data_IF_535424445443
#
_entry.id   IF_535424445443
#
_cell.length_a   1.000
_cell.length_b   1.000
_cell.length_c   1.000
_cell.angle_alpha   90.00
_cell.angle_beta   90.00
_cell.angle_gamma   90.00
#
_symmetry.space_group_name_H-M   'P 1'
#
loop_
_entity.id
_entity.type
_entity.pdbx_description
1 polymer ?
#
# COMPACT_ATOMS: atom_id res chain seq x y z
N UNK A 1 23.85 21.42 -5.85
CA UNK A 1 22.65 20.72 -5.57
C UNK A 1 21.81 21.47 -6.29
N UNK A 2 20.87 20.04 -7.27
CA UNK A 2 20.12 20.72 -7.80
C UNK A 2 18.37 20.54 -7.55
N UNK A 3 17.44 21.10 -7.82
CA UNK A 3 16.07 20.75 -7.19
C UNK A 3 15.80 19.46 -6.87
N UNK A 4 15.87 18.70 -7.73
CA UNK A 4 15.61 16.70 -7.79
C UNK A 4 16.64 16.64 -6.52
N UNK A 5 17.83 17.25 -6.00
CA UNK A 5 18.56 16.82 -4.89
C UNK A 5 18.16 16.74 -3.88
N UNK A 6 17.51 18.59 -3.46
CA UNK A 6 16.91 18.84 -2.47
C UNK A 6 15.88 18.06 -2.33
N UNK A 7 14.71 17.64 -3.52
CA UNK A 7 13.30 17.30 -2.93
C UNK A 7 13.93 15.81 -2.23
N UNK A 8 14.98 15.18 -3.18
CA UNK A 8 15.24 14.11 -2.52
C UNK A 8 15.66 13.57 -1.11
N UNK A 9 16.54 15.21 -0.64
CA UNK A 9 17.26 15.17 0.76
C UNK A 9 15.78 15.54 1.56
N UNK A 10 15.06 15.87 1.19
CA UNK A 10 13.97 16.20 2.14
C UNK A 10 12.78 15.32 2.43
N UNK A 11 12.56 14.11 1.18
CA UNK A 11 11.82 12.84 1.49
C UNK A 11 13.02 11.78 2.14
N UNK A 12 14.01 11.74 2.23
CA UNK A 12 14.78 11.35 3.30
C UNK A 12 14.27 11.25 4.11
N UNK A 13 14.71 12.58 4.76
CA UNK A 13 14.69 13.43 6.31
C UNK A 13 12.77 12.78 6.57
N UNK A 14 11.62 12.96 5.42
CA UNK A 14 10.77 12.59 5.91
C UNK A 14 10.15 11.45 6.48
N UNK A 15 10.83 10.57 5.57
CA UNK A 15 11.03 8.99 5.77
C UNK A 15 11.27 8.56 7.21
N UNK A 16 12.67 9.41 7.77
CA UNK A 16 13.14 8.61 8.96
C UNK A 16 12.26 9.06 9.94
N UNK A 17 11.68 10.47 9.91
CA UNK A 17 10.76 11.18 11.26
C UNK A 17 9.07 10.37 10.90
N UNK A 18 8.98 10.08 9.76
CA UNK A 18 7.38 9.37 9.68
C UNK A 18 7.90 7.58 10.14
N UNK A 19 9.10 7.13 9.62
CA UNK A 19 9.22 5.91 10.08
C UNK A 19 9.26 5.28 12.03
N UNK A 20 9.94 6.57 12.28
CA UNK A 20 10.10 7.25 13.93
C UNK A 20 8.55 7.29 14.52
N UNK A 21 8.07 7.85 13.93
CA UNK A 21 6.30 7.90 14.42
C UNK A 21 5.13 7.32 14.38
N UNK A 22 5.82 6.50 12.97
CA UNK A 22 5.00 4.74 13.06
C UNK A 22 5.40 4.23 14.46
N UNK A 23 6.67 4.07 14.83
CA UNK A 23 6.83 2.93 15.50
C UNK A 23 6.56 3.16 17.24
N UNK A 24 5.87 4.23 17.36
CA UNK A 24 5.53 4.80 18.86
C UNK A 24 4.28 4.35 19.09
N UNK A 25 3.41 3.59 17.65
CA UNK A 25 2.41 3.36 17.82
C UNK A 25 1.55 1.63 18.41
N UNK A 26 1.72 1.97 19.29
CA UNK A 26 1.50 0.52 19.92
C UNK A 26 1.29 -0.59 19.53
N UNK A 27 1.34 -1.65 20.10
CA UNK A 27 0.75 -3.21 19.22
C UNK A 27 -0.58 -3.25 18.85
N UNK A 28 -1.14 -2.88 20.43
CA UNK A 28 -2.85 -3.61 20.89
C UNK A 28 -3.27 -1.95 19.85
N UNK A 29 -2.77 -1.11 19.55
CA UNK A 29 -3.49 0.06 18.80
C UNK A 29 -3.24 0.04 17.54
N UNK A 30 -1.96 -1.26 17.22
CA UNK A 30 -1.89 -1.00 15.23
C UNK A 30 -3.14 -2.32 14.74
N UNK A 31 -3.50 -2.85 16.11
CA UNK A 31 -4.68 -4.03 15.52
C UNK A 31 -5.83 -3.74 15.77
N UNK A 32 -6.07 -2.82 16.58
CA UNK A 32 -7.31 -1.89 16.43
C UNK A 32 -7.69 -1.29 15.49
N UNK A 33 -6.38 -0.75 15.20
CA UNK A 33 -6.67 0.57 14.18
C UNK A 33 -7.09 -0.54 12.56
N UNK A 34 -6.05 -1.65 12.62
CA UNK A 34 -6.33 -2.48 11.32
C UNK A 34 -7.84 -3.21 11.57
N UNK A 35 -8.02 -3.12 12.57
CA UNK A 35 -9.96 -4.18 12.82
C UNK A 35 -10.03 -3.17 12.60
N UNK A 36 -10.85 -1.68 13.04
CA UNK A 36 -11.44 -0.67 12.48
C UNK A 36 -11.83 -0.30 10.99
N UNK A 37 -10.83 -0.02 10.04
CA UNK A 37 -10.38 -0.30 8.88
C UNK A 37 -11.47 -1.54 8.31
N UNK A 38 -11.20 -2.47 8.91
CA UNK A 38 -11.80 -3.71 8.08
C UNK A 38 -13.20 -3.89 8.40
N UNK A 39 -14.04 -3.10 9.46
CA UNK A 39 -15.08 -3.25 9.91
C UNK A 39 -15.96 -1.92 9.60
N UNK A 40 -15.14 -0.84 9.03
CA UNK A 40 -15.86 0.34 7.84
C UNK A 40 -16.17 -0.32 6.70
N UNK A 41 -17.07 0.30 5.89
CA UNK A 41 -17.74 -0.13 4.67
C UNK A 41 -16.56 0.45 3.94
N UNK A 42 -16.22 -0.53 2.62
CA UNK A 42 -15.03 0.02 2.04
C UNK A 42 -15.92 0.85 0.90
N UNK A 43 -15.06 1.98 0.58
CA UNK A 43 -15.61 3.03 -0.74
C UNK A 43 -15.42 2.77 -2.01
N UNK A 44 -15.38 1.27 -2.07
CA UNK A 44 -15.56 0.91 -3.82
C UNK A 44 -16.84 -0.72 -3.76
N UNK A 45 -17.17 -0.38 -5.08
CA UNK A 45 -17.76 -1.26 -5.12
C UNK A 45 -16.87 -3.01 -5.88
N UNK A 46 -16.81 -3.79 -4.81
CA UNK A 46 -15.99 -4.71 -5.41
C UNK A 46 -17.17 -5.92 -5.25
N UNK A 47 -17.48 -6.31 -6.84
CA UNK A 47 -17.93 -7.27 -7.42
C UNK A 47 -17.17 -8.68 -7.37
N UNK A 48 -18.10 -9.91 -7.39
CA UNK A 48 -17.48 -11.22 -8.22
C UNK A 48 -16.37 -11.35 -8.74
N UNK A 49 -14.88 -11.38 -8.44
CA UNK A 49 -14.03 -11.76 -9.21
C UNK A 49 -13.03 -10.15 -9.35
N UNK A 50 -13.66 -9.30 -8.57
CA UNK A 50 -12.56 -8.00 -8.70
C UNK A 50 -11.52 -8.50 -7.81
N UNK A 51 -10.17 -8.28 -8.27
CA UNK A 51 -8.80 -8.61 -7.52
C UNK A 51 -8.58 -7.60 -6.91
N UNK A 52 -7.98 -7.81 -5.92
CA UNK A 52 -7.77 -6.69 -4.35
C UNK A 52 -6.50 -7.44 -4.47
N UNK A 53 -4.86 -6.70 -4.40
CA UNK A 53 -3.42 -7.14 -3.94
C UNK A 53 -3.79 -5.86 -2.80
N UNK A 54 -3.19 -6.77 -1.83
CA UNK A 54 -2.61 -6.37 -0.43
C UNK A 54 -1.04 -6.42 -0.22
N UNK A 55 -1.02 -6.11 1.36
CA UNK A 55 0.71 -6.66 1.60
C UNK A 55 0.83 -7.75 2.37
N UNK A 56 1.69 -8.51 2.84
CA UNK A 56 2.16 -8.84 4.35
C UNK A 56 3.16 -7.18 5.19
N UNK A 57 2.56 -7.19 6.56
CA UNK A 57 3.12 -6.02 6.64
C UNK A 57 4.52 -6.06 7.09
N UNK A 58 5.38 -5.19 7.03
CA UNK A 58 6.78 -5.03 7.82
C UNK A 58 7.01 -4.09 9.00
N UNK A 59 7.39 -4.92 9.90
CA UNK A 59 7.65 -4.60 11.44
C UNK A 59 6.27 -3.81 12.12
N UNK A 60 5.86 -2.46 11.56
CA UNK A 60 5.13 -1.84 12.71
C UNK A 60 4.07 -1.39 11.89
N UNK A 61 4.06 -1.58 10.33
CA UNK A 61 2.91 -1.14 9.27
C UNK A 61 1.56 -1.73 9.95
N UNK A 62 0.54 -1.25 9.61
CA UNK A 62 -0.32 -1.54 9.43
C UNK A 62 -1.39 -2.64 8.95
N UNK A 63 -1.99 -3.67 9.30
CA UNK A 63 -2.24 -5.01 8.75
C UNK A 63 -3.46 -4.99 7.63
N UNK A 64 -2.76 -5.18 6.31
CA UNK A 64 -4.20 -5.29 5.61
C UNK A 64 -4.89 -6.57 5.93
N UNK A 65 -4.61 -7.56 6.30
CA UNK A 65 -5.37 -8.83 6.56
C UNK A 65 -6.74 -8.54 6.68
N UNK A 66 -7.18 -7.93 8.26
CA UNK A 66 -8.61 -7.91 8.40
C UNK A 66 -9.34 -7.51 7.01
N UNK A 67 -8.99 -6.35 6.82
CA UNK A 67 -9.69 -5.91 5.20
C UNK A 67 -9.28 -7.01 4.15
N UNK A 68 -8.54 -7.52 3.85
CA UNK A 68 -8.36 -8.47 2.64
C UNK A 68 -9.05 -9.81 3.05
N UNK A 69 -9.18 -10.65 4.28
CA UNK A 69 -10.27 -11.64 4.86
C UNK A 69 -11.92 -11.13 4.53
N UNK A 70 -12.37 -9.66 4.92
CA UNK A 70 -13.45 -9.20 4.40
C UNK A 70 -13.77 -9.22 3.27
N UNK A 71 -12.94 -8.26 2.28
CA UNK A 71 -13.00 -8.48 1.05
C UNK A 71 -13.40 -9.48 0.07
N UNK A 72 -12.81 -10.69 0.58
CA UNK A 72 -12.39 -12.31 0.32
C UNK A 72 -13.78 -12.80 0.29
N UNK A 73 -14.33 -12.37 1.38
CA UNK A 73 -15.35 -12.52 2.07
C UNK A 73 -16.68 -12.38 1.01
N UNK A 74 -16.29 -11.15 0.54
CA UNK A 74 -17.00 -10.42 -0.19
C UNK A 74 -17.31 -10.80 -1.98
N UNK A 75 -16.22 -11.60 -2.27
CA UNK A 75 -16.13 -12.59 -3.53
C UNK A 75 -15.13 -11.71 -4.18
N UNK A 76 -14.37 -11.09 -3.59
CA UNK A 76 -12.92 -10.52 -3.90
C UNK A 76 -11.57 -11.73 -4.30
N UNK A 77 -11.26 -11.40 -5.53
CA UNK A 77 -9.46 -13.02 -5.78
C UNK A 77 -8.69 -11.31 -5.02
N UNK A 78 -7.65 -12.35 -4.40
CA UNK A 78 -7.14 -11.53 -3.16
C UNK A 78 -5.52 -12.05 -4.02
N UNK A 79 -4.75 -10.79 -4.40
CA UNK A 79 -3.41 -11.38 -4.26
C UNK A 79 -2.01 -10.80 -3.68
N UNK A 80 -0.78 -10.98 -3.95
CA UNK A 80 -0.08 -9.98 -2.62
C UNK A 80 0.97 -9.59 -3.80
N UNK A 81 2.25 -8.82 -3.16
CA UNK A 81 3.39 -8.64 -4.26
C UNK A 81 4.56 -9.41 -4.21
N UNK A 82 5.06 -10.26 -4.91
CA UNK A 82 6.30 -10.58 -5.18
C UNK A 82 7.48 -9.60 -5.73
N UNK A 83 8.70 -9.65 -5.67
CA UNK A 83 9.74 -8.84 -5.95
C UNK A 83 10.14 -8.93 -7.15
N UNK A 84 9.90 -8.80 -8.42
CA UNK A 84 10.71 -9.09 -9.65
C UNK A 84 11.77 -8.94 -9.78
N UNK A 85 12.75 -7.81 -8.86
CA UNK A 85 14.28 -7.55 -8.76
C UNK A 85 14.13 -6.01 -8.83
N UNK A 86 15.01 -5.38 -8.72
CA UNK A 86 15.59 -3.52 -8.44
C UNK A 86 15.54 -2.89 -10.27
N UNK A 87 14.40 -2.44 -9.39
CA UNK A 87 14.32 -1.32 -10.32
C UNK A 87 12.99 -1.59 -11.50
N UNK A 88 12.57 -2.93 -11.27
CA UNK A 88 11.10 -3.48 -11.71
C UNK A 88 9.89 -2.76 -11.14
N UNK A 89 8.94 -3.04 -11.41
CA UNK A 89 7.21 -3.26 -10.87
C UNK A 89 7.37 -4.26 -9.94
N UNK A 90 6.86 -4.31 -8.90
CA UNK A 90 6.23 -5.25 -8.13
C UNK A 90 5.38 -6.39 -9.21
N UNK A 91 5.05 -7.67 -8.98
CA UNK A 91 4.67 -9.07 -10.05
C UNK A 91 3.20 -9.26 -8.47
N UNK A 92 2.16 -9.02 -9.32
CA UNK A 92 1.37 -9.74 -8.48
C UNK A 92 1.07 -10.79 -8.70
N UNK A 93 0.91 -12.16 -7.54
CA UNK A 93 0.38 -12.83 -8.05
C UNK A 93 -1.07 -13.52 -6.68
N UNK A 94 -1.25 -14.12 -7.48
CA UNK A 94 -2.76 -14.79 -6.70
C UNK A 94 -2.53 -15.38 -5.33
N UNK A 95 -3.35 -15.19 -4.46
CA UNK A 95 -3.32 -15.88 -2.85
C UNK A 95 -4.57 -15.86 -2.27
N UNK A 96 -4.66 -17.03 -1.45
CA UNK A 96 -5.72 -16.44 -0.62
C UNK A 96 -5.40 -16.47 1.13
N UNK A 97 -6.38 -16.16 1.87
CA UNK A 97 -5.38 -16.22 3.38
C UNK A 97 -5.31 -17.92 3.72
N UNK A 98 -4.58 -17.83 4.37
CA UNK A 98 -4.01 -18.98 5.06
C UNK A 98 -2.80 -19.85 3.83
N UNK A 99 -3.42 -19.38 2.61
CA UNK A 99 -2.16 -20.26 1.64
C UNK A 99 -0.87 -20.04 1.63
N UNK A 100 -0.21 -20.57 1.90
CA UNK A 100 1.59 -20.94 2.23
C UNK A 100 2.59 -19.56 1.52
N UNK A 101 3.55 -18.63 1.96
CA UNK A 101 4.15 -18.13 1.58
C UNK A 101 5.60 -18.40 1.98
N UNK A 102 6.62 -18.01 0.88
CA UNK A 102 7.78 -18.56 0.73
C UNK A 102 8.70 -16.96 1.06
N UNK A 103 9.88 -17.05 1.75
CA UNK A 103 10.32 -15.84 2.42
C UNK A 103 11.19 -15.52 1.19
N UNK A 104 10.75 -14.20 0.50
CA UNK A 104 11.60 -13.46 -0.77
C UNK A 104 12.76 -12.86 -0.11
N UNK A 105 12.88 -11.64 -0.91
CA UNK A 105 13.81 -10.69 -0.70
C UNK A 105 13.78 -10.03 0.68
N UNK A 106 14.67 -9.53 1.03
CA UNK A 106 14.72 -8.84 2.28
C UNK A 106 13.73 -9.56 3.35
N UNK A 107 13.05 -10.81 3.18
CA UNK A 107 12.78 -11.49 4.49
C UNK A 107 11.66 -11.77 4.25
N UNK A 108 11.13 -10.41 2.95
CA UNK A 108 9.10 -10.36 2.73
C UNK A 108 8.97 -11.78 2.41
N UNK A 109 7.59 -12.01 2.88
CA UNK A 109 6.95 -13.40 2.65
C UNK A 109 6.53 -13.00 1.34
N UNK A 110 6.51 -13.90 0.53
CA UNK A 110 6.13 -13.77 -0.80
C UNK A 110 5.06 -14.94 -1.56
N UNK A 111 4.24 -14.72 -2.25
CA UNK A 111 3.55 -15.87 -3.05
C UNK A 111 4.74 -17.11 -3.49
N UNK A 112 4.29 -18.21 -3.46
CA UNK A 112 5.24 -19.25 -3.97
C UNK A 112 5.10 -18.62 -5.94
N UNK A 113 6.16 -18.79 -6.26
CA UNK A 113 6.95 -19.09 -7.65
C UNK A 113 5.75 -19.03 -8.79
N UNK A 114 5.13 -20.55 -8.80
CA UNK A 114 3.92 -21.03 -9.13
C UNK A 114 2.51 -20.55 -9.33
N UNK A 115 2.43 -19.63 -8.14
CA UNK A 115 0.87 -19.19 -7.94
C UNK A 115 1.26 -17.94 -9.28
N UNK A 116 -0.63 -17.66 -9.86
CA UNK A 116 -0.59 -17.25 -11.13
C UNK A 116 -0.27 -16.01 -10.91
N UNK A 117 0.31 -15.08 -11.93
CA UNK A 117 0.31 -13.25 -11.81
C UNK A 117 -1.18 -12.78 -12.36
N UNK A 118 -1.21 -11.95 -11.93
CA UNK A 118 -2.43 -10.93 -12.01
C UNK A 118 -2.52 -9.87 -12.00
N UNK A 119 -3.42 -9.27 -12.59
CA UNK A 119 -3.34 -7.53 -12.73
C UNK A 119 -4.71 -7.23 -11.82
N UNK A 120 -4.04 -6.64 -10.40
CA UNK A 120 -5.18 -6.12 -9.68
C UNK A 120 -5.84 -5.06 -9.83
N UNK A 121 -7.46 -4.66 -10.09
CA UNK A 121 -8.50 -3.71 -10.00
C UNK A 121 -8.30 -2.77 -8.78
N UNK A 122 -8.14 -3.13 -7.29
CA UNK A 122 -7.34 -2.15 -6.40
C UNK A 122 -6.29 -2.92 -5.82
N UNK A 123 -5.03 -1.56 -5.57
CA UNK A 123 -3.99 -1.52 -5.07
C UNK A 123 -3.74 -1.26 -3.51
N UNK A 124 -4.11 -2.31 -2.55
CA UNK A 124 -3.80 -1.60 -0.93
C UNK A 124 -2.16 -1.30 -0.86
N UNK A 125 -1.98 -0.38 -0.21
CA UNK A 125 -0.27 0.13 -0.91
C UNK A 125 0.02 0.80 0.59
N UNK A 126 1.33 -0.04 1.17
CA UNK A 126 1.90 0.14 2.38
C UNK A 126 2.49 1.56 2.22
N UNK A 127 2.80 2.74 3.12
CA UNK A 127 3.06 4.32 3.41
C UNK A 127 3.92 4.36 4.53
N UNK A 128 4.76 4.85 4.93
CA UNK A 128 5.07 5.97 5.71
C UNK A 128 4.64 6.92 6.10
N UNK A 129 4.19 8.06 5.32
CA UNK A 129 3.62 8.88 5.23
C UNK A 129 2.42 9.06 4.06
N UNK A 130 1.55 10.02 4.05
CA UNK A 130 0.72 10.52 3.34
C UNK A 130 0.36 12.19 3.51
N UNK A 131 -0.19 12.35 2.59
CA UNK A 131 -0.84 13.71 2.84
C UNK A 131 -2.35 13.80 1.69
N UNK A 132 -2.98 15.12 2.03
CA UNK A 132 -4.59 15.53 1.46
C UNK A 132 -4.67 15.31 0.16
N UNK A 133 -3.23 15.88 -0.63
CA UNK A 133 -3.23 15.44 -1.89
C UNK A 133 -3.02 14.36 -2.47
N UNK A 134 -2.84 13.42 -1.88
CA UNK A 134 -2.29 12.14 -2.63
C UNK A 134 -0.86 11.60 -2.51
N UNK A 135 -0.04 12.77 -2.05
CA UNK A 135 1.35 12.38 -2.28
C UNK A 135 2.26 11.21 -0.85
N UNK A 136 2.42 10.14 -1.08
CA UNK A 136 2.80 9.57 0.30
C UNK A 136 4.43 8.84 -0.11
N UNK A 137 5.21 9.23 0.97
CA UNK A 137 6.43 7.98 1.11
C UNK A 137 6.61 6.58 1.38
N UNK A 138 7.25 5.97 0.87
CA UNK A 138 7.48 4.82 1.19
C UNK A 138 8.60 4.53 1.27
N UNK A 139 9.06 2.84 1.51
CA UNK A 139 10.84 3.19 2.09
C UNK A 139 12.04 3.90 1.14
N UNK A 140 11.94 4.10 -0.25
CA UNK A 140 12.14 4.69 -1.17
C UNK A 140 12.83 4.11 -2.44
N UNK A 141 12.31 2.44 -2.37
CA UNK A 141 13.09 1.82 -3.35
C UNK A 141 11.83 2.25 -5.14
N UNK A 142 11.10 2.70 -4.98
CA UNK A 142 9.74 3.48 -5.83
C UNK A 142 9.54 1.76 -6.61
N UNK A 143 9.19 0.94 -5.57
CA UNK A 143 8.53 -0.08 -6.19
C UNK A 143 6.92 0.25 -6.90
N UNK A 144 6.08 0.63 -5.96
CA UNK A 144 5.11 1.11 -5.93
C UNK A 144 4.48 2.07 -6.71
N UNK A 145 5.50 2.59 -7.07
CA UNK A 145 5.12 4.00 -8.04
C UNK A 145 5.39 3.55 -9.54
N UNK A 146 6.57 2.47 -9.85
CA UNK A 146 6.72 1.86 -10.96
C UNK A 146 5.10 0.78 -11.00
N UNK A 147 4.79 0.15 -10.09
CA UNK A 147 3.88 -1.44 -10.18
C UNK A 147 2.38 -0.18 -10.45
N UNK A 148 2.11 1.03 -9.74
CA UNK A 148 0.35 2.00 -9.86
C UNK A 148 0.63 2.19 -11.32
N UNK A 149 2.13 2.87 -11.96
CA UNK A 149 2.31 3.46 -13.32
C UNK A 149 1.91 2.19 -14.11
N UNK A 150 2.56 1.42 -14.22
CA UNK A 150 2.36 0.13 -15.10
C UNK A 150 0.93 -0.40 -15.16
N UNK A 151 0.11 -0.68 -14.09
CA UNK A 151 -1.14 -0.84 -14.12
C UNK A 151 -2.14 0.37 -14.60
N UNK A 152 -1.87 1.17 -14.00
CA UNK A 152 -2.41 2.50 -14.89
C UNK A 152 -2.94 2.44 -16.65
N UNK A 153 -1.24 2.29 -16.83
CA UNK A 153 -1.47 1.92 -18.26
C UNK A 153 -1.45 1.06 -19.13
N UNK A 154 -2.24 -0.22 -18.34
CA UNK A 154 -2.67 -1.34 -18.91
C UNK A 154 -4.66 -1.04 -18.53
N UNK A 155 -4.84 -0.75 -17.34
CA UNK A 155 -6.48 -0.64 -16.89
C UNK A 155 -6.71 0.39 -15.90
N UNK A 156 -7.86 0.67 -15.93
CA UNK A 156 -8.14 1.34 -14.08
C UNK A 156 -8.23 0.54 -13.48
N UNK A 157 -6.94 1.14 -12.44
CA UNK A 157 -6.86 0.80 -11.37
C UNK A 157 -6.86 1.99 -9.95
N UNK A 158 -7.35 1.32 -9.04
CA UNK A 158 -7.37 2.47 -7.60
C UNK A 158 -6.43 1.93 -6.35
N UNK A 159 -5.30 2.68 -6.45
CA UNK A 159 -4.25 2.76 -5.63
C UNK A 159 -4.93 3.15 -3.93
N UNK A 160 -5.12 2.27 -3.38
CA UNK A 160 -5.50 2.86 -1.67
C UNK A 160 -4.81 2.80 -0.63
N UNK A 161 -4.42 3.75 -0.27
CA UNK A 161 -3.45 3.86 0.85
C UNK A 161 -3.80 3.42 2.11
N UNK A 162 -3.18 2.26 2.94
CA UNK A 162 -3.46 1.94 4.18
C UNK A 162 -2.44 2.57 5.56
N UNK A 163 -3.11 3.17 6.52
CA UNK A 163 -2.15 3.60 7.16
C UNK A 163 -2.94 4.26 8.82
N UNK A 164 -1.90 4.23 9.69
CA UNK A 164 -2.34 5.10 10.70
C UNK A 164 -3.01 6.44 10.56
N UNK A 165 -3.84 7.46 11.26
CA UNK A 165 -3.99 8.46 11.00
C UNK A 165 -2.95 9.23 11.44
N UNK A 166 -2.12 9.02 12.13
CA UNK A 166 -0.82 9.75 12.82
C UNK A 166 0.18 9.53 11.59
N UNK A 167 -0.27 8.91 10.77
CA UNK A 167 0.78 9.38 9.27
C UNK A 167 0.58 10.55 8.55
N UNK A 168 -0.59 11.15 8.79
CA UNK A 168 -1.05 12.54 8.36
C UNK A 168 0.18 13.44 7.99
N UNK A 169 0.55 14.13 6.66
CA UNK A 169 1.74 15.00 7.23
C UNK A 169 0.91 15.97 6.46
N UNK A 170 1.21 17.72 6.70
CA UNK A 170 0.88 18.63 5.74
C UNK A 170 1.29 18.59 4.56
N UNK A 171 2.61 18.11 3.98
CA UNK A 171 2.90 18.28 2.36
C UNK A 171 3.90 17.04 2.19
N UNK A 172 3.93 16.20 1.32
CA UNK A 172 4.76 15.38 0.76
C UNK A 172 5.45 16.15 -0.68
N UNK A 173 7.02 16.56 -0.58
CA UNK A 173 7.75 16.63 -2.11
C UNK A 173 7.78 15.90 -2.66
N UNK A 174 7.30 16.13 -4.09
CA UNK A 174 7.20 14.85 -5.08
C UNK A 174 7.73 15.22 -6.37
N UNK A 175 7.95 13.89 -7.25
CA UNK A 175 8.47 14.27 -8.51
C UNK A 175 7.64 13.76 -9.55
N UNK A 176 7.71 14.05 -10.60
CA UNK A 176 6.76 13.44 -11.78
C UNK A 176 7.14 11.71 -12.17
N UNK A 177 7.90 11.33 -11.31
CA UNK A 177 8.08 9.61 -10.91
C UNK A 177 7.45 9.46 -9.88
N UNK A 178 6.63 9.99 -8.89
CA UNK A 178 5.51 9.42 -7.81
C UNK A 178 4.30 9.30 -8.36
N UNK A 179 3.45 8.34 -7.73
CA UNK A 179 2.30 8.13 -8.41
C UNK A 179 1.25 8.19 -7.04
N UNK A 180 0.20 9.36 -7.25
CA UNK A 180 -1.11 9.35 -6.34
C UNK A 180 -1.73 8.61 -6.12
N UNK A 181 -1.94 7.95 -4.85
CA UNK A 181 -2.86 7.10 -4.48
C UNK A 181 -4.38 8.18 -4.42
N UNK A 182 -5.23 7.27 -4.72
CA UNK A 182 -7.18 7.56 -4.92
C UNK A 182 -7.51 7.62 -3.79
N UNK A 183 -7.36 7.01 -2.82
CA UNK A 183 -7.76 6.98 -1.58
C UNK A 183 -6.85 6.90 -0.90
N UNK A 184 -7.03 6.91 0.58
CA UNK A 184 -6.14 6.79 2.21
C UNK A 184 -7.53 6.57 3.26
N UNK A 185 -7.22 4.72 3.63
CA UNK A 185 -8.19 4.56 4.93
C UNK A 185 -7.04 4.93 5.92
N UNK A 186 -7.63 5.31 7.34
CA UNK A 186 -6.95 5.56 8.40
C UNK A 186 -7.96 4.63 9.09
N UNK A 187 -7.44 4.41 10.78
CA UNK A 187 -9.14 3.77 11.83
C UNK A 187 -9.78 4.99 11.78
N UNK A 188 -9.44 6.23 11.66
CA UNK A 188 -10.23 7.18 11.68
C UNK A 188 -11.45 7.43 10.21
N UNK A 189 -10.52 7.85 9.39
CA UNK A 189 -11.36 8.34 8.43
C UNK A 189 -11.09 7.07 6.66
N UNK A 190 -12.13 7.22 5.88
CA UNK A 190 -11.97 7.07 4.33
C UNK A 190 -11.81 8.67 3.97
N UNK A 191 -10.29 8.69 3.48
CA UNK A 191 -9.90 10.10 2.64
C UNK A 191 -10.35 9.92 0.87
N UNK A 192 -10.96 10.54 0.78
CA UNK A 192 -11.11 10.65 -1.09
C UNK A 192 -10.34 11.33 -1.66
N UNK A 193 -9.19 11.10 -2.80
CA UNK A 193 -8.69 11.64 -3.41
C UNK A 193 -8.74 12.14 -4.59
N UNK A 194 -9.81 10.82 -5.28
CA UNK A 194 -9.58 11.23 -6.79
C UNK A 194 -10.52 12.05 -7.58
N UNK A 195 -10.85 13.67 -6.76
CA UNK A 195 -11.56 14.85 -7.06
C UNK A 195 -11.11 15.77 -6.93
N UNK A 196 -9.38 15.79 -5.98
CA UNK A 196 -8.35 16.46 -5.62
C UNK A 196 -7.44 17.24 -6.68
#
# INVERSE_FOLDING_TARGET
MTSSDRVEDAKTELRREALARRDLVPAELRQAAAQAIAERAFPLAVAQGTTVSGFMPLKSEISPLPLMQRLANAGAQLALPAIAGRGKPLMMRAWHIGAPLDRGQWGIREPKPEAPEVDPDILLVPLLAFDRTGGRIGYGAGYYDMTIRRLRGLKTVTAVGLAFAAQEVGEIPTTPRDERLDLVLTEREVIDLRGA
#
